data_IF_690566539672
#
_entry.id   IF_690566539672
#
_cell.length_a   1.000
_cell.length_b   1.000
_cell.length_c   1.000
_cell.angle_alpha   90.00
_cell.angle_beta   90.00
_cell.angle_gamma   90.00
#
_symmetry.space_group_name_H-M   'P 1'
#
loop_
_entity.id
_entity.type
_entity.pdbx_description
1 polymer ?
#
# COMPACT_ATOMS: atom_id res chain seq x y z
N UNK A 1 31.14 7.95 -4.42
CA UNK A 1 32.06 6.95 -4.59
C UNK A 1 31.82 6.04 -3.64
N UNK A 2 31.57 5.49 -3.11
CA UNK A 2 31.28 5.03 -1.91
C UNK A 2 32.93 4.59 -2.02
N UNK A 3 33.02 3.83 0.11
CA UNK A 3 34.27 3.70 -0.06
C UNK A 3 34.27 2.11 0.31
N UNK A 4 32.93 1.59 0.49
CA UNK A 4 32.91 -0.10 0.57
C UNK A 4 33.56 -0.51 -1.08
N UNK A 5 34.66 -1.25 -1.49
CA UNK A 5 34.87 -1.82 -2.13
C UNK A 5 33.87 -3.27 -2.32
N UNK A 6 32.92 -2.91 -2.11
CA UNK A 6 31.61 -4.10 -2.01
C UNK A 6 30.80 -4.63 -3.55
N UNK A 7 30.77 -5.44 -3.44
CA UNK A 7 30.27 -5.92 -5.09
C UNK A 7 28.80 -5.87 -5.19
N UNK A 8 28.44 -5.24 -6.25
CA UNK A 8 27.23 -4.72 -6.33
C UNK A 8 26.13 -5.79 -5.77
N UNK A 9 25.83 -7.38 -6.21
CA UNK A 9 25.04 -8.06 -5.99
C UNK A 9 25.09 -8.37 -4.16
N UNK A 10 26.22 -8.29 -3.99
CA UNK A 10 26.21 -8.36 -2.26
C UNK A 10 25.79 -7.25 -1.82
N UNK A 11 25.96 -6.34 -1.92
CA UNK A 11 25.01 -4.59 -1.45
C UNK A 11 23.40 -4.60 -1.46
N UNK A 12 22.96 -5.71 -2.90
CA UNK A 12 21.83 -5.76 -3.60
C UNK A 12 21.42 -7.06 -1.80
N UNK A 13 22.12 -7.87 -2.20
CA UNK A 13 21.47 -9.27 -1.40
C UNK A 13 21.22 -8.44 0.67
N UNK A 14 22.23 -7.60 0.89
CA UNK A 14 22.76 -7.16 2.03
C UNK A 14 20.88 -6.40 2.26
N UNK A 15 20.57 -5.49 1.22
CA UNK A 15 19.41 -4.29 1.58
C UNK A 15 18.10 -5.33 1.43
N UNK A 16 18.43 -6.14 0.51
CA UNK A 16 17.20 -7.82 0.60
C UNK A 16 16.50 -8.40 1.76
N UNK A 17 17.93 -8.32 2.59
CA UNK A 17 17.73 -8.92 4.50
C UNK A 17 17.13 -8.05 5.10
N UNK A 18 16.98 -6.81 4.88
CA UNK A 18 16.74 -5.46 5.74
C UNK A 18 15.31 -5.42 6.00
N UNK A 19 15.10 -4.90 7.08
CA UNK A 19 13.44 -4.71 7.68
C UNK A 19 13.17 -3.48 6.94
N UNK A 20 11.98 -3.06 6.88
CA UNK A 20 11.77 -1.84 6.22
C UNK A 20 12.19 -0.77 7.32
N UNK A 21 12.09 -1.51 8.20
CA UNK A 21 12.90 -0.12 9.49
C UNK A 21 14.60 0.24 9.61
N UNK A 22 15.48 -0.61 9.20
CA UNK A 22 16.85 -0.92 8.93
C UNK A 22 16.80 0.10 7.29
N UNK A 23 16.43 -0.50 6.56
CA UNK A 23 16.22 0.75 5.37
C UNK A 23 15.49 2.26 5.51
N UNK A 24 14.91 2.32 6.13
CA UNK A 24 14.48 3.55 7.05
C UNK A 24 15.31 4.51 7.54
N UNK A 25 16.04 3.56 8.59
CA UNK A 25 17.40 4.40 9.11
C UNK A 25 18.91 4.43 7.79
N UNK A 26 19.08 3.86 7.39
CA UNK A 26 20.16 3.62 6.30
C UNK A 26 19.86 4.74 5.56
N UNK A 27 18.57 5.36 4.83
CA UNK A 27 18.39 6.27 3.98
C UNK A 27 18.75 7.28 4.46
N UNK A 28 18.52 7.38 5.87
CA UNK A 28 18.62 8.87 6.37
C UNK A 28 20.61 9.16 7.04
N UNK A 29 21.41 8.47 6.73
CA UNK A 29 22.66 8.49 6.52
C UNK A 29 23.32 9.39 5.82
N UNK A 30 23.07 8.90 4.30
CA UNK A 30 23.62 10.00 3.40
C UNK A 30 22.90 9.73 1.84
N UNK A 31 23.18 10.75 1.02
CA UNK A 31 22.08 10.59 -0.54
C UNK A 31 22.45 9.75 -1.56
N UNK A 32 23.39 8.82 -1.32
CA UNK A 32 23.86 7.17 -1.59
C UNK A 32 23.06 6.23 -1.38
N UNK A 33 23.31 6.26 -0.26
CA UNK A 33 22.20 5.32 0.53
C UNK A 33 20.67 5.43 0.81
N UNK A 34 20.41 6.66 0.51
CA UNK A 34 19.30 7.24 0.46
C UNK A 34 18.91 6.50 -1.54
N UNK A 35 19.47 6.99 -2.14
CA UNK A 35 18.96 6.43 -3.54
C UNK A 35 18.83 4.71 -3.76
N UNK A 36 20.06 4.02 -3.19
CA UNK A 36 20.27 2.72 -2.87
C UNK A 36 19.14 2.32 -2.22
N UNK A 37 18.16 2.69 -0.73
CA UNK A 37 16.95 2.50 -0.08
C UNK A 37 16.40 2.51 -1.33
N UNK A 38 16.53 3.79 -2.29
CA UNK A 38 15.33 3.77 -2.79
C UNK A 38 14.80 2.72 -4.17
N UNK A 39 15.76 2.42 -4.51
CA UNK A 39 15.94 1.57 -5.53
C UNK A 39 15.41 -0.38 -4.93
N UNK A 40 15.59 -0.35 -3.67
CA UNK A 40 14.95 -1.29 -2.84
C UNK A 40 13.80 -1.62 -2.50
N UNK A 41 13.08 -0.47 -2.10
CA UNK A 41 12.03 -0.41 -1.71
C UNK A 41 11.12 -0.21 -2.89
N UNK A 42 11.73 0.08 -4.51
CA UNK A 42 10.67 -0.11 -5.70
C UNK A 42 10.35 -1.59 -5.84
N UNK A 43 11.99 -2.03 -6.15
CA UNK A 43 12.13 -3.55 -5.97
C UNK A 43 10.94 -4.11 -5.12
N UNK A 44 10.92 -3.78 -3.83
CA UNK A 44 9.49 -4.64 -3.10
C UNK A 44 8.44 -4.37 -3.64
N UNK A 45 7.59 -2.87 -3.92
CA UNK A 45 6.60 -2.85 -4.29
C UNK A 45 6.23 -3.09 -5.95
N UNK A 46 7.49 -3.33 -6.74
CA UNK A 46 7.15 -4.37 -8.41
C UNK A 46 7.10 -5.64 -7.45
N UNK A 47 7.88 -6.49 -6.69
CA UNK A 47 7.81 -7.93 -6.59
C UNK A 47 6.04 -7.70 -6.26
N UNK A 48 5.32 -7.00 -5.19
CA UNK A 48 4.32 -7.32 -4.61
C UNK A 48 3.14 -7.26 -5.92
N UNK A 49 2.95 -6.35 -6.83
CA UNK A 49 2.51 -5.83 -7.98
C UNK A 49 2.71 -6.55 -8.90
N UNK A 50 3.60 -6.93 -9.35
CA UNK A 50 4.17 -8.28 -10.02
C UNK A 50 2.89 -9.31 -9.79
N UNK A 51 2.20 -9.81 -8.71
CA UNK A 51 1.96 -11.25 -8.73
C UNK A 51 0.56 -10.78 -9.17
N UNK A 52 -0.13 -9.02 -9.50
CA UNK A 52 -1.36 -8.97 -10.04
C UNK A 52 -1.54 -8.51 -11.15
N UNK A 53 -0.51 -7.99 -12.08
CA UNK A 53 -0.17 -7.72 -13.19
C UNK A 53 1.10 -7.95 -14.05
N UNK A 54 1.30 -8.13 -15.62
CA UNK A 54 2.29 -8.54 -15.69
C UNK A 54 3.06 -7.52 -16.42
N UNK A 55 2.85 -5.93 -16.15
CA UNK A 55 3.51 -5.22 -16.21
C UNK A 55 3.48 -4.29 -14.62
N UNK A 56 4.03 -4.23 -13.83
CA UNK A 56 4.18 -3.27 -12.91
C UNK A 56 4.74 -1.72 -12.95
N UNK A 57 5.65 -1.39 -13.74
CA UNK A 57 6.26 0.06 -13.88
C UNK A 57 5.17 0.31 -15.03
N UNK A 58 4.38 -0.31 -16.20
CA UNK A 58 3.56 0.53 -16.73
C UNK A 58 2.01 1.24 -15.72
N UNK A 59 1.50 -0.03 -14.65
CA UNK A 59 1.19 -0.15 -13.61
C UNK A 59 1.03 0.82 -13.08
N UNK A 60 2.34 1.14 -12.39
CA UNK A 60 2.63 1.98 -11.67
C UNK A 60 2.17 3.55 -12.78
N UNK A 61 2.67 3.59 -13.65
CA UNK A 61 2.61 4.63 -14.46
C UNK A 61 0.95 5.09 -14.61
N UNK A 62 0.00 4.05 -14.65
CA UNK A 62 -1.22 3.79 -14.81
C UNK A 62 -2.17 4.60 -13.72
N UNK A 63 -1.19 4.26 -12.80
CA UNK A 63 -1.77 4.58 -11.18
C UNK A 63 -1.41 6.30 -11.34
N UNK A 64 -0.05 7.01 -11.37
CA UNK A 64 0.48 8.47 -12.00
C UNK A 64 -1.14 9.26 -12.23
N UNK A 65 -1.34 8.39 -13.10
CA UNK A 65 -2.27 9.23 -14.41
C UNK A 65 -3.85 9.24 -14.00
N UNK A 66 -4.35 8.24 -13.52
CA UNK A 66 -5.79 8.22 -12.77
C UNK A 66 -6.05 8.79 -11.37
N UNK A 67 -4.48 8.63 -10.43
CA UNK A 67 -4.54 9.40 -9.53
C UNK A 67 -4.40 8.20 -8.12
N UNK A 68 -4.61 6.86 -8.63
CA UNK A 68 -5.02 6.15 -7.82
C UNK A 68 -3.96 5.35 -7.05
N UNK A 69 -4.00 4.82 -5.56
CA UNK A 69 -3.07 4.53 -4.83
C UNK A 69 -3.17 2.51 -4.17
N UNK A 70 -2.31 2.06 -4.51
CA UNK A 70 -2.77 0.60 -3.52
C UNK A 70 -2.68 0.83 -2.09
N UNK A 71 -3.81 0.01 -1.70
CA UNK A 71 -3.37 0.29 0.04
C UNK A 71 -3.75 -1.19 0.44
N UNK A 72 -4.41 -1.58 1.85
CA UNK A 72 -4.73 -2.36 2.44
C UNK A 72 -3.62 -3.24 2.58
N UNK A 73 -3.36 -5.01 2.24
CA UNK A 73 -2.59 -6.15 3.14
C UNK A 73 -1.45 -5.57 2.21
N UNK A 74 -1.71 -5.64 0.71
CA UNK A 74 0.08 -5.42 0.42
C UNK A 74 0.80 -4.40 0.88
N UNK A 75 0.16 -3.14 1.37
CA UNK A 75 1.33 -2.10 1.90
C UNK A 75 1.65 -2.52 3.38
N UNK A 76 0.36 -3.13 3.89
CA UNK A 76 1.12 -3.14 5.53
C UNK A 76 1.92 -4.27 5.45
N UNK A 77 2.40 -5.08 4.59
CA UNK A 77 3.27 -6.30 4.66
C UNK A 77 4.36 -5.69 4.11
N UNK A 78 4.63 -4.76 3.20
CA UNK A 78 5.45 -4.07 2.71
C UNK A 78 6.04 -3.27 4.02
N UNK A 79 5.61 -2.99 4.63
CA UNK A 79 6.25 -1.70 6.29
C UNK A 79 6.13 -2.92 6.93
N UNK A 80 5.26 -3.64 7.47
CA UNK A 80 5.51 -4.62 8.90
C UNK A 80 6.88 -5.33 8.41
N UNK A 81 7.26 -5.58 7.21
CA UNK A 81 8.05 -6.89 6.90
C UNK A 81 7.57 -7.98 7.02
N UNK A 82 6.30 -8.66 7.02
CA UNK A 82 5.69 -9.40 8.00
C UNK A 82 5.78 -10.50 6.93
N UNK A 83 5.38 -11.94 7.64
CA UNK A 83 5.30 -13.07 6.71
C UNK A 83 4.35 -13.41 6.36
N UNK A 84 3.25 -12.48 5.63
CA UNK A 84 2.14 -13.23 5.00
C UNK A 84 2.31 -13.35 3.54
N UNK A 85 1.14 -13.61 2.87
CA UNK A 85 1.40 -13.24 1.47
C UNK A 85 -0.48 -12.95 1.35
N UNK A 86 -0.58 -11.82 0.89
CA UNK A 86 -1.50 -10.58 0.65
C UNK A 86 -2.37 -11.76 -0.53
N UNK A 87 -3.88 -11.64 -0.40
CA UNK A 87 -4.22 -12.48 -1.82
C UNK A 87 -5.00 -11.73 -2.34
N UNK A 88 -5.32 -10.25 -2.08
CA UNK A 88 -5.65 -9.67 -3.06
C UNK A 88 -5.02 -8.38 -3.25
N UNK A 89 -4.50 -7.22 -4.24
CA UNK A 89 -4.49 -5.58 -4.41
C UNK A 89 -5.70 -5.33 -4.20
N UNK A 90 -5.66 -4.09 -3.50
CA UNK A 90 -6.99 -3.13 -3.33
C UNK A 90 -6.30 -1.74 -3.65
N UNK A 91 -7.16 -1.47 -4.83
CA UNK A 91 -6.22 -0.33 -5.59
C UNK A 91 -7.82 0.77 -5.54
N UNK A 92 -7.40 2.08 -4.40
CA UNK A 92 -8.36 3.20 -4.23
C UNK A 92 -7.85 4.15 -5.40
N UNK A 93 -9.13 4.70 -6.18
CA UNK A 93 -9.17 5.66 -7.43
C UNK A 93 -10.00 6.74 -7.19
N UNK A 94 -9.55 7.85 -7.63
CA UNK A 94 -10.81 9.13 -7.32
C UNK A 94 -12.29 8.89 -8.25
N UNK A 95 -13.40 9.26 -7.90
CA UNK A 95 -14.47 8.78 -9.02
C UNK A 95 -14.37 9.67 -10.14
N UNK A 96 -13.96 10.72 -10.64
CA UNK A 96 -13.75 11.04 -11.88
C UNK A 96 -12.56 10.37 -12.79
N UNK A 97 -11.73 9.60 -12.03
CA UNK A 97 -10.81 8.53 -12.92
C UNK A 97 -11.25 7.12 -12.65
N UNK A 98 -12.44 6.77 -12.06
CA UNK A 98 -12.54 5.70 -11.93
C UNK A 98 -12.99 4.63 -13.40
N UNK A 99 -13.44 4.99 -14.14
CA UNK A 99 -13.81 4.88 -15.65
C UNK A 99 -12.72 4.57 -16.44
N UNK A 100 -11.54 5.69 -16.32
CA UNK A 100 -10.77 5.11 -16.98
C UNK A 100 -9.89 4.08 -16.77
N UNK A 101 -9.33 4.20 -15.29
CA UNK A 101 -8.73 2.94 -14.78
C UNK A 101 -9.15 1.47 -15.28
N UNK A 102 -10.47 1.23 -15.46
CA UNK A 102 -11.62 0.27 -15.61
C UNK A 102 -11.37 -0.39 -17.01
N UNK A 103 -11.35 1.39 -17.59
CA UNK A 103 -10.95 0.73 -19.71
C UNK A 103 -9.47 0.22 -19.76
N UNK A 104 -8.44 1.01 -18.77
CA UNK A 104 -6.57 0.80 -19.01
C UNK A 104 -7.15 -1.09 -18.61
N UNK A 105 -7.47 -1.56 -17.40
CA UNK A 105 -7.18 -2.82 -16.83
C UNK A 105 -8.00 -3.47 -18.28
N UNK A 106 -9.14 -3.13 -18.42
CA UNK A 106 -9.84 -3.74 -19.78
C UNK A 106 -9.02 -4.20 -20.99
N UNK A 107 -8.51 -3.08 -21.26
CA UNK A 107 -7.45 -3.63 -22.23
C UNK A 107 -6.20 -4.29 -22.09
N UNK A 108 -5.73 -3.98 -20.63
CA UNK A 108 -5.05 -5.03 -20.12
C UNK A 108 -4.52 -6.76 -19.88
N UNK A 109 -6.53 -7.06 -20.55
CA UNK A 109 -7.20 -8.18 -20.22
C UNK A 109 -7.34 -8.39 -19.52
N UNK A 110 -7.98 -7.78 -18.04
CA UNK A 110 -8.82 -7.90 -16.97
C UNK A 110 -10.29 -7.88 -17.05
N UNK A 111 -11.01 -8.76 -16.68
CA UNK A 111 -12.33 -9.34 -16.73
C UNK A 111 -13.14 -8.76 -15.18
N UNK A 112 -14.56 -8.04 -14.90
CA UNK A 112 -15.01 -7.58 -13.84
C UNK A 112 -15.55 -9.11 -13.69
N UNK A 113 -15.33 -9.45 -12.52
CA UNK A 113 -16.18 -10.64 -12.04
C UNK A 113 -17.24 -10.33 -10.72
N UNK A 114 -17.23 -9.41 -10.22
CA UNK A 114 -17.63 -8.84 -9.31
C UNK A 114 -18.05 -7.08 -9.00
N UNK A 115 -18.92 -6.29 -9.21
CA UNK A 115 -19.34 -5.43 -8.69
C UNK A 115 -20.39 -5.02 -7.29
N UNK A 116 -19.75 -3.85 -6.64
CA UNK A 116 -20.47 -3.72 -5.72
C UNK A 116 -20.88 -2.55 -5.79
N UNK A 117 -22.17 -1.85 -6.10
CA UNK A 117 -22.29 -0.34 -5.68
C UNK A 117 -22.70 0.18 -4.24
N UNK A 118 -22.02 1.13 -3.78
CA UNK A 118 -22.48 1.74 -2.59
C UNK A 118 -23.57 2.44 -2.61
N UNK A 119 -24.64 2.11 -2.03
CA UNK A 119 -25.96 3.39 -1.74
C UNK A 119 -25.50 4.28 -0.83
N UNK A 120 -25.64 5.06 -0.80
CA UNK A 120 -25.55 6.41 -0.06
C UNK A 120 -26.59 5.66 1.37
N UNK A 121 -26.47 6.25 2.84
CA UNK A 121 -26.84 5.82 4.15
C UNK A 121 -27.16 4.56 4.79
N UNK A 122 -26.80 3.31 3.61
CA UNK A 122 -26.42 1.59 4.34
C UNK A 122 -25.10 1.74 4.80
N UNK A 123 -24.17 2.21 4.29
CA UNK A 123 -22.70 1.90 5.22
C UNK A 123 -22.08 2.98 5.63
N UNK A 124 -21.12 2.87 6.69
CA UNK A 124 -20.23 3.84 7.66
C UNK A 124 -18.76 4.21 6.45
N UNK A 125 -19.02 3.52 5.30
CA UNK A 125 -17.54 3.91 4.40
C UNK A 125 -17.94 4.91 3.21
N UNK A 126 -18.59 6.00 3.90
CA UNK A 126 -19.48 6.94 2.66
C UNK A 126 -17.72 7.58 1.77
N UNK A 127 -16.92 6.72 1.94
CA UNK A 127 -16.12 7.42 1.28
C UNK A 127 -15.54 6.47 0.02
N UNK A 128 -16.71 5.85 -0.19
CA UNK A 128 -16.53 4.45 -1.30
C UNK A 128 -17.81 4.67 -2.36
N UNK A 129 -18.16 4.90 -3.47
CA UNK A 129 -19.04 5.08 -4.42
C UNK A 129 -19.46 3.60 -5.00
N UNK A 130 -18.06 2.98 -5.72
CA UNK A 130 -18.23 1.15 -6.10
C UNK A 130 -17.16 0.43 -5.74
N UNK A 131 -17.13 -0.74 -5.53
CA UNK A 131 -15.89 -1.84 -5.67
C UNK A 131 -16.38 -2.67 -6.89
N UNK A 132 -14.64 -2.82 -7.67
CA UNK A 132 -15.07 -3.81 -8.91
C UNK A 132 -13.74 -5.11 -8.46
N UNK A 133 -14.13 -6.43 -8.43
CA UNK A 133 -13.05 -7.08 -8.48
C UNK A 133 -13.06 -7.93 -10.02
N UNK A 134 -11.83 -7.63 -10.10
CA UNK A 134 -11.20 -7.64 -11.71
C UNK A 134 -10.31 -9.14 -11.46
N UNK A 135 -10.54 -10.17 -12.48
CA UNK A 135 -9.03 -11.01 -11.93
C UNK A 135 -9.17 -11.41 -14.49
N UNK A 136 -7.70 -11.64 -14.86
CA UNK A 136 -6.96 -12.15 -15.79
C UNK A 136 -7.34 -13.50 -16.28
N UNK A 137 -7.64 -13.94 -15.01
CA UNK A 137 -7.85 -16.07 -15.16
C UNK A 137 -9.46 -15.77 -15.42
N UNK A 138 -9.46 -16.71 -16.55
CA UNK A 138 -10.79 -17.04 -17.09
C UNK A 138 -11.72 -17.93 -16.02
N UNK A 139 -11.00 -18.97 -15.39
CA UNK A 139 -11.72 -19.58 -14.35
C UNK A 139 -12.46 -19.29 -12.93
N UNK A 140 -11.76 -17.68 -12.82
CA UNK A 140 -11.75 -17.22 -11.28
C UNK A 140 -11.02 -17.84 -10.54
N UNK A 141 -9.63 -18.57 -10.80
CA UNK A 141 -8.85 -18.93 -9.89
C UNK A 141 -7.98 -18.06 -9.23
N UNK A 142 -7.06 -17.09 -10.30
CA UNK A 142 -6.10 -16.00 -10.40
C UNK A 142 -6.63 -15.05 -8.78
N UNK A 143 -5.22 -14.33 -8.50
CA UNK A 143 -5.24 -12.96 -7.62
C UNK A 143 -6.50 -12.21 -7.94
N UNK A 144 -6.75 -11.94 -7.07
CA UNK A 144 -7.89 -10.73 -6.91
C UNK A 144 -7.63 -9.21 -7.11
N UNK A 145 -7.94 -8.48 -8.72
CA UNK A 145 -7.39 -6.91 -8.30
C UNK A 145 -8.97 -6.59 -7.91
N UNK A 146 -9.01 -5.31 -6.83
CA UNK A 146 -9.94 -4.73 -6.67
C UNK A 146 -9.76 -3.44 -6.85
N UNK A 147 -10.07 -2.73 -7.32
CA UNK A 147 -10.79 -1.20 -8.05
C UNK A 147 -12.00 -0.96 -7.06
N UNK A 148 -11.13 -0.01 -6.24
CA UNK A 148 -12.32 1.17 -4.70
C UNK A 148 -12.36 2.52 -5.43
N UNK A 149 -13.31 2.53 -5.77
CA UNK A 149 -14.15 3.85 -6.57
C UNK A 149 -14.19 5.02 -5.19
N UNK A 150 -13.22 5.80 -4.75
CA UNK A 150 -14.07 6.78 -3.62
C UNK A 150 -14.71 7.59 -4.26
N UNK A 151 -15.36 8.62 -3.61
CA UNK A 151 -16.40 9.85 -3.37
C UNK A 151 -15.96 10.91 -3.61
N UNK A 152 -14.69 10.87 -3.21
CA UNK A 152 -13.87 12.28 -3.76
C UNK A 152 -13.22 12.42 -4.63
N UNK A 153 -12.63 13.42 -4.83
CA UNK A 153 -11.36 13.34 -5.98
C UNK A 153 -10.44 12.87 -5.12
N UNK A 154 -9.91 12.53 -3.99
CA UNK A 154 -8.73 11.62 -3.64
C UNK A 154 -8.90 10.35 -3.07
N UNK A 155 -8.30 9.58 -3.82
CA UNK A 155 -7.88 8.21 -3.28
C UNK A 155 -7.67 7.90 -1.91
N UNK A 156 -7.30 8.48 -1.01
CA UNK A 156 -6.43 8.25 0.15
C UNK A 156 -7.83 8.67 1.19
N UNK A 157 -8.74 9.27 0.79
CA UNK A 157 -9.94 9.68 1.68
C UNK A 157 -10.25 8.37 2.56
N UNK A 158 -10.57 7.41 2.01
CA UNK A 158 -11.06 6.02 2.61
C UNK A 158 -9.89 5.32 3.55
N UNK A 159 -8.83 5.50 3.20
CA UNK A 159 -7.88 5.15 3.84
C UNK A 159 -7.28 5.34 5.15
N UNK A 160 -8.09 7.37 4.68
CA UNK A 160 -7.30 7.66 6.81
C UNK A 160 -8.53 7.56 7.45
N UNK A 161 -9.20 6.49 7.05
CA UNK A 161 -10.92 6.34 7.92
C UNK A 161 -11.05 4.83 8.06
N UNK A 162 -9.59 4.19 8.16
CA UNK A 162 -9.50 2.97 8.57
C UNK A 162 -9.87 2.54 10.14
N UNK A 163 -10.10 1.54 10.35
CA UNK A 163 -10.32 1.11 11.81
C UNK A 163 -9.04 0.80 12.33
N UNK A 164 -7.88 0.93 12.07
CA UNK A 164 -6.67 0.60 12.57
C UNK A 164 -5.66 0.94 11.97
N UNK A 165 -4.72 1.89 12.60
CA UNK A 165 -3.47 2.60 12.59
C UNK A 165 -2.52 1.52 11.45
N UNK A 166 -2.34 0.38 11.28
CA UNK A 166 -1.30 -0.33 10.76
C UNK A 166 -1.60 -0.67 9.57
N UNK A 167 -3.06 -0.20 8.88
CA UNK A 167 -3.63 -0.03 7.46
C UNK A 167 -3.94 1.24 7.46
N UNK A 168 -3.79 2.01 7.99
CA UNK A 168 -3.90 3.65 6.89
C UNK A 168 -2.07 3.58 6.17
N UNK A 169 -1.77 2.95 4.96
CA UNK A 169 -0.48 2.91 4.55
C UNK A 169 -1.23 3.31 3.19
N UNK A 170 -0.35 3.62 2.10
CA UNK A 170 -0.76 3.43 0.76
C UNK A 170 1.02 3.11 -0.27
N UNK A 171 0.59 2.75 -0.79
CA UNK A 171 2.10 2.86 -2.17
C UNK A 171 0.88 3.71 -3.58
N UNK A 172 2.40 4.76 -4.05
CA UNK A 172 1.66 5.17 -5.07
C UNK A 172 2.71 5.08 -6.14
N UNK A 173 2.52 5.36 -7.35
CA UNK A 173 3.57 5.50 -8.06
C UNK A 173 4.96 6.14 -7.92
N UNK A 174 5.24 6.79 -6.99
CA UNK A 174 6.24 7.44 -6.56
C UNK A 174 7.23 7.23 -5.43
N UNK A 175 6.03 6.34 -4.52
CA UNK A 175 6.77 6.08 -3.17
C UNK A 175 5.55 5.45 -2.25
N UNK A 176 5.63 5.43 -1.16
CA UNK A 176 5.18 4.45 0.13
C UNK A 176 4.63 5.44 1.26
N UNK A 177 3.42 5.50 1.64
CA UNK A 177 2.82 6.44 2.46
C UNK A 177 2.60 5.62 3.75
N UNK A 178 2.75 6.05 5.23
CA UNK A 178 2.71 4.89 6.17
C UNK A 178 1.70 6.56 7.39
N UNK A 179 0.70 6.91 7.37
CA UNK A 179 0.47 7.64 8.62
C UNK A 179 1.01 7.11 9.87
N UNK A 180 1.32 5.84 10.24
CA UNK A 180 1.86 5.33 12.01
C UNK A 180 2.55 4.33 11.28
N UNK A 181 3.78 4.71 10.65
CA UNK A 181 5.05 4.11 10.13
C UNK A 181 5.97 3.39 11.62
N UNK A 182 5.85 3.68 12.72
CA UNK A 182 6.70 3.18 14.00
C UNK A 182 5.65 2.10 14.11
N UNK A 183 4.03 2.25 14.28
CA UNK A 183 3.25 1.24 15.07
C UNK A 183 2.95 -0.12 13.80
N UNK A 184 3.16 0.53 12.44
CA UNK A 184 2.99 -0.47 11.48
C UNK A 184 4.27 -1.26 11.74
N UNK A 185 5.88 -1.21 11.47
CA UNK A 185 6.27 -1.68 11.75
C UNK A 185 6.55 -2.43 12.67
N UNK A 186 6.30 -1.94 13.83
CA UNK A 186 5.94 -3.06 15.31
C UNK A 186 4.93 -4.06 14.94
N UNK A 187 3.97 -4.33 13.74
CA UNK A 187 2.76 -4.77 13.76
C UNK A 187 2.08 -4.48 14.94
N UNK A 188 1.93 -3.38 15.44
CA UNK A 188 1.09 -2.74 16.46
C UNK A 188 -0.36 -1.72 15.71
N UNK A 189 -1.06 -1.46 16.35
CA UNK A 189 -2.14 -0.83 15.73
C UNK A 189 -3.36 -0.17 17.00
N UNK A 190 -3.67 1.05 16.81
CA UNK A 190 -4.95 1.49 18.19
C UNK A 190 -5.74 1.86 16.87
N UNK A 191 -7.04 1.60 17.67
CA UNK A 191 -8.97 1.26 17.01
C UNK A 191 -8.67 3.40 16.98
N UNK A 192 -9.46 3.66 16.34
CA UNK A 192 -9.79 4.75 15.66
C UNK A 192 -10.85 4.91 15.97
N UNK A 193 -11.23 5.38 17.21
CA UNK A 193 -12.16 5.17 18.04
C UNK A 193 -13.89 6.04 17.58
N UNK A 194 -13.64 6.55 15.93
CA UNK A 194 -14.70 6.72 15.39
C UNK A 194 -14.94 5.47 14.44
N UNK A 195 -14.48 4.28 14.53
CA UNK A 195 -14.94 2.65 14.23
C UNK A 195 -15.39 2.03 14.58
N UNK A 196 -16.10 1.42 14.24
CA UNK A 196 -16.73 -0.50 15.07
C UNK A 196 -16.34 -0.88 14.03
N UNK A 197 -15.00 -1.60 14.44
CA UNK A 197 -14.02 -2.50 13.75
C UNK A 197 -14.80 -3.73 13.49
N UNK A 198 -14.75 -4.14 12.03
CA UNK A 198 -15.18 -5.53 11.59
C UNK A 198 -14.43 -6.89 11.87
N UNK A 199 -15.38 -7.35 13.09
CA UNK A 199 -14.80 -8.16 13.65
C UNK A 199 -14.07 -9.62 13.09
N UNK A 200 -14.06 -9.59 11.44
CA UNK A 200 -13.73 -10.69 10.72
C UNK A 200 -12.42 -9.81 10.12
N UNK A 201 -12.48 -8.72 9.96
CA UNK A 201 -11.10 -7.98 9.66
C UNK A 201 -9.90 -7.76 10.38
N UNK A 202 -10.39 -7.64 11.93
CA UNK A 202 -9.36 -7.54 13.03
C UNK A 202 -9.00 -9.02 13.09
N UNK A 203 -9.81 -10.37 13.14
CA UNK A 203 -9.58 -11.41 12.89
C UNK A 203 -8.57 -11.70 12.16
N UNK A 204 -8.41 -11.56 11.18
CA UNK A 204 -7.55 -11.31 9.65
C UNK A 204 -5.64 -10.66 10.32
N UNK A 205 -6.26 -9.80 11.02
CA UNK A 205 -4.74 -8.97 10.89
C UNK A 205 -3.99 -9.52 12.09
N UNK A 206 -4.60 -9.76 12.97
CA UNK A 206 -4.47 -10.42 14.23
C UNK A 206 -3.84 -12.38 13.84
N UNK A 207 -4.47 -12.78 13.25
CA UNK A 207 -3.55 -13.99 12.81
C UNK A 207 -2.43 -13.87 12.15
N UNK A 208 -2.41 -12.68 11.47
CA UNK A 208 -1.15 -12.30 10.96
C UNK A 208 -0.15 -11.80 11.47
N UNK A 209 -0.24 -11.81 12.86
CA UNK A 209 0.83 -11.50 13.98
C UNK A 209 0.29 -9.54 14.48
N UNK A 210 -0.49 -9.24 13.82
CA UNK A 210 -1.19 -8.07 14.87
C UNK A 210 -1.10 -7.50 15.48
N UNK A 211 -0.74 -6.77 16.59
CA UNK A 211 -1.50 -6.82 18.14
C UNK A 211 -2.46 -5.29 18.06
N UNK A 212 -3.68 -5.20 18.68
CA UNK A 212 -4.15 -3.92 19.25
C UNK A 212 -3.44 -3.35 20.80
N UNK A 213 -3.27 -2.18 20.21
CA UNK A 213 -2.44 -1.42 21.88
C UNK A 213 -3.59 -0.12 21.84
N UNK A 214 -4.36 -0.75 23.42
CA UNK A 214 -5.09 0.15 23.94
C UNK A 214 -4.02 1.96 24.59
N UNK A 215 -4.76 2.72 24.13
CA UNK A 215 -4.14 3.99 24.68
C UNK A 215 -5.22 4.06 25.76
N UNK A 216 -4.40 4.03 27.09
CA UNK A 216 -5.11 4.77 28.74
C UNK A 216 -5.44 6.00 28.46
N UNK A 217 -6.58 6.30 28.62
CA UNK A 217 -6.91 7.73 29.03
C UNK A 217 -5.83 8.50 29.85
N UNK A 218 -4.79 9.17 29.62
CA UNK A 218 -4.16 10.10 29.78
C UNK A 218 -2.48 9.95 29.38
N UNK A 219 -2.30 9.08 28.59
CA UNK A 219 -0.54 8.94 27.97
C UNK A 219 -0.96 10.47 26.32
N UNK A 220 -0.24 10.92 26.19
CA UNK A 220 -0.14 11.76 24.90
C UNK A 220 0.09 10.88 23.75
N UNK A 221 -0.88 10.61 22.61
CA UNK A 221 -0.68 10.07 22.10
C UNK A 221 0.88 10.22 20.85
N UNK A 222 1.55 9.65 20.41
CA UNK A 222 2.86 10.40 19.83
C UNK A 222 2.43 10.53 18.64
N UNK A 223 2.08 11.89 18.25
CA UNK A 223 1.73 12.29 16.96
C UNK A 223 2.76 11.65 16.33
N UNK A 224 2.99 10.77 15.70
CA UNK A 224 4.20 10.68 14.54
C UNK A 224 4.08 11.34 13.73
N UNK A 225 4.73 12.25 13.10
CA UNK A 225 5.06 13.06 12.32
C UNK A 225 4.61 12.63 10.93
N UNK A 226 3.89 12.93 10.04
CA UNK A 226 3.05 12.27 9.10
C UNK A 226 4.27 12.68 8.24
N UNK A 227 5.36 11.15 8.21
CA UNK A 227 5.94 11.42 6.95
C UNK A 227 6.10 10.71 6.19
N UNK A 228 5.46 12.06 4.90
CA UNK A 228 5.44 11.96 3.60
C UNK A 228 7.01 11.15 3.03
N UNK A 229 7.16 10.48 3.05
CA UNK A 229 8.05 9.18 2.84
C UNK A 229 8.09 9.64 0.93
N UNK A 230 8.97 10.40 0.79
CA UNK A 230 9.12 10.94 -1.20
C UNK A 230 10.60 9.60 -1.30
N UNK A 231 9.88 8.88 -1.96
CA UNK A 231 11.21 8.19 -2.87
C UNK A 231 10.89 9.25 -4.65
N UNK A 232 12.11 9.56 -4.74
CA UNK A 232 12.23 10.49 -5.65
C UNK A 232 12.94 9.42 -6.63
N UNK A 233 11.62 8.92 -7.43
CA UNK A 233 12.33 8.31 -8.79
C UNK A 233 12.54 9.79 -9.81
N UNK A 234 14.13 9.64 -9.76
CA UNK A 234 14.56 10.53 -11.53
C UNK A 234 14.81 9.69 -12.25
N UNK A 235 14.22 10.18 -13.19
CA UNK A 235 14.61 9.27 -14.66
C UNK A 235 15.83 9.96 -14.85
N UNK A 236 16.60 8.78 -15.41
CA UNK A 236 17.97 8.82 -15.83
C UNK A 236 17.66 9.01 -17.19
N UNK A 237 17.85 9.76 -17.88
CA UNK A 237 18.17 9.99 -19.44
C UNK A 237 19.51 9.37 -19.82
N UNK A 238 19.52 8.07 -20.02
CA UNK A 238 20.51 7.69 -20.87
C UNK A 238 21.07 8.10 -22.48
#
# INVERSE_FOLDING_TARGET
>A
MFPWNIPVDVLIAILGNLTFRDLMSLRLMNKELDALVGYEVKGRVHSIVWRFCTDPSLFLQRMEETKAVISGSCTAILIASARFEPGDLDVYVPWDHGSELLDILKNDGYRIVYTRQIQLGLYRQEALIATYWLTRYADGTGPVFNVLVTRTSSALHPILRFDFSFVMNAITSRGVISLYPVLTMRMEGILNDKSRPDSKHLAKYVKRGFRIVSVSSGGEIPIGSVNVIFGILKEEKI
#
